data_IF_387768624271
#
_entry.id   IF_387768624271
#
_cell.length_a   1.000
_cell.length_b   1.000
_cell.length_c   1.000
_cell.angle_alpha   90.00
_cell.angle_beta   90.00
_cell.angle_gamma   90.00
#
_symmetry.space_group_name_H-M   'P 1'
#
loop_
_entity.id
_entity.type
_entity.pdbx_description
1 polymer ?
#
# COMPACT_ATOMS: atom_id res chain seq x y z
N UNK A 1 -1.62 21.18 -28.10
CA UNK A 1 -2.09 19.55 -28.14
C UNK A 1 -1.11 18.70 -28.74
N UNK A 2 -0.23 17.85 -27.97
CA UNK A 2 0.28 16.97 -28.50
C UNK A 2 -0.58 15.68 -28.95
N UNK A 3 -0.41 14.97 -30.31
CA UNK A 3 -1.24 13.65 -30.14
C UNK A 3 -0.11 12.48 -30.04
N UNK A 4 -0.54 12.04 -29.44
CA UNK A 4 -0.57 10.17 -29.41
C UNK A 4 -0.91 9.18 -30.42
N UNK A 5 -0.26 8.64 -30.88
CA UNK A 5 -0.64 7.72 -31.97
C UNK A 5 0.46 6.38 -31.94
N UNK A 6 -0.64 5.22 -32.02
CA UNK A 6 -0.53 3.78 -31.68
C UNK A 6 -0.15 3.44 -33.47
N UNK A 7 0.79 2.75 -33.34
CA UNK A 7 1.33 2.16 -34.99
C UNK A 7 1.53 0.43 -34.91
N UNK A 8 0.90 -0.43 -34.71
CA UNK A 8 1.02 -1.53 -35.15
C UNK A 8 1.86 -2.10 -35.64
N UNK A 9 2.85 -2.30 -36.02
CA UNK A 9 3.80 -2.77 -36.77
C UNK A 9 5.53 -3.04 -36.77
N UNK A 10 6.25 -2.84 -37.82
CA UNK A 10 7.79 -2.67 -37.56
C UNK A 10 8.28 -1.30 -37.00
N UNK A 11 8.75 -1.32 -36.16
CA UNK A 11 10.03 0.02 -35.76
C UNK A 11 10.70 0.50 -36.67
N UNK A 12 10.91 1.92 -36.81
CA UNK A 12 11.61 2.61 -38.25
C UNK A 12 12.99 2.18 -38.16
N UNK A 13 13.66 1.51 -39.23
CA UNK A 13 15.16 1.23 -39.24
C UNK A 13 15.98 2.28 -38.55
N UNK A 14 16.13 3.53 -38.02
CA UNK A 14 16.70 3.85 -37.38
C UNK A 14 16.39 3.52 -35.87
N UNK A 15 15.44 3.21 -35.09
CA UNK A 15 15.30 2.78 -34.26
C UNK A 15 15.80 1.06 -33.48
N UNK A 16 16.63 0.90 -34.07
CA UNK A 16 17.32 -0.14 -34.00
C UNK A 16 16.33 -2.10 -33.55
N UNK A 17 15.37 -2.11 -33.94
CA UNK A 17 14.86 -2.96 -33.61
C UNK A 17 14.58 -3.41 -32.16
N UNK A 18 14.44 -2.36 -31.71
CA UNK A 18 13.66 -2.53 -30.02
C UNK A 18 11.86 -2.03 -30.44
N UNK A 19 11.27 -2.90 -30.49
CA UNK A 19 9.82 -2.93 -29.75
C UNK A 19 9.27 -2.86 -28.30
N UNK A 20 8.70 -2.84 -27.94
CA UNK A 20 8.50 -1.64 -28.16
C UNK A 20 9.10 -0.20 -28.07
N UNK A 21 8.76 0.62 -28.84
CA UNK A 21 9.81 2.05 -29.26
C UNK A 21 8.79 3.30 -29.23
N UNK A 22 9.21 4.50 -28.37
CA UNK A 22 9.01 5.66 -28.24
C UNK A 22 9.22 6.90 -29.01
N UNK A 23 8.44 7.29 -30.47
CA UNK A 23 9.21 8.00 -31.52
C UNK A 23 8.35 9.60 -31.10
N UNK A 24 9.49 10.66 -30.96
CA UNK A 24 8.69 11.93 -31.19
C UNK A 24 9.18 12.47 -32.37
N UNK A 25 7.94 12.60 -33.34
CA UNK A 25 7.66 13.35 -34.81
C UNK A 25 7.23 15.39 -34.44
N UNK A 26 8.69 15.82 -33.90
CA UNK A 26 8.60 17.45 -33.73
C UNK A 26 7.68 18.06 -34.97
N UNK A 27 7.72 17.74 -36.60
CA UNK A 27 6.90 18.47 -37.28
C UNK A 27 5.57 18.35 -36.83
N UNK A 28 5.06 16.68 -37.13
CA UNK A 28 3.66 16.78 -36.82
C UNK A 28 3.15 16.91 -35.33
N UNK A 29 4.22 17.32 -34.29
CA UNK A 29 3.97 17.66 -32.53
C UNK A 29 3.29 16.17 -32.49
N UNK A 30 3.69 14.93 -32.82
CA UNK A 30 3.30 13.84 -32.13
C UNK A 30 4.18 12.58 -31.75
N UNK A 31 3.84 11.95 -30.92
CA UNK A 31 4.25 10.63 -30.27
C UNK A 31 3.49 9.47 -30.64
N UNK A 32 4.72 9.29 -31.52
CA UNK A 32 4.28 7.44 -32.17
C UNK A 32 4.91 6.34 -31.25
N UNK A 33 4.00 5.60 -30.84
CA UNK A 33 4.06 4.35 -30.02
C UNK A 33 4.29 3.37 -30.90
N UNK A 34 5.11 1.89 -31.12
CA UNK A 34 5.15 1.12 -32.39
C UNK A 34 5.08 0.41 -30.91
N UNK A 35 4.01 -0.66 -31.25
CA UNK A 35 3.47 -1.73 -30.31
C UNK A 35 3.60 -3.20 -30.93
N UNK A 36 4.57 -3.73 -30.63
CA UNK A 36 5.01 -5.34 -31.27
C UNK A 36 6.34 -5.48 -30.50
N UNK A 37 6.77 -6.58 -30.93
CA UNK A 37 7.62 -7.58 -30.19
C UNK A 37 8.67 -8.69 -31.01
N UNK A 38 9.36 -8.57 -31.71
CA UNK A 38 10.27 -9.46 -32.76
C UNK A 38 10.91 -10.58 -31.69
N UNK A 39 10.62 -11.45 -31.66
CA UNK A 39 10.76 -13.16 -31.57
C UNK A 39 12.57 -13.05 -31.81
N UNK A 40 13.15 -13.58 -31.63
CA UNK A 40 15.12 -14.33 -32.06
C UNK A 40 15.03 -14.53 -33.15
N UNK A 41 13.70 -14.82 -34.37
CA UNK A 41 13.64 -15.36 -35.50
C UNK A 41 13.27 -14.25 -36.48
N UNK A 42 12.74 -12.67 -35.64
CA UNK A 42 12.31 -12.09 -36.42
C UNK A 42 11.38 -11.65 -36.39
N UNK A 43 10.63 -12.62 -36.17
CA UNK A 43 9.04 -12.67 -36.16
C UNK A 43 8.05 -12.03 -35.29
N UNK A 44 6.80 -11.16 -35.67
CA UNK A 44 6.34 -10.13 -34.88
C UNK A 44 5.76 -10.99 -34.03
N UNK A 45 5.85 -11.66 -32.74
CA UNK A 45 5.34 -11.90 -31.83
C UNK A 45 4.26 -10.74 -30.72
N UNK A 46 2.94 -10.98 -29.99
CA UNK A 46 2.73 -10.35 -29.15
C UNK A 46 3.28 -9.98 -27.79
N UNK A 47 3.34 -8.67 -27.36
CA UNK A 47 4.41 -8.40 -25.77
C UNK A 47 3.31 -9.11 -25.19
N UNK A 48 4.16 -9.24 -23.66
CA UNK A 48 3.37 -9.57 -22.70
C UNK A 48 2.57 -8.88 -22.25
N UNK A 49 1.88 -9.03 -21.16
CA UNK A 49 0.98 -7.89 -20.25
C UNK A 49 1.86 -6.73 -19.60
N UNK A 50 2.99 -7.47 -18.76
CA UNK A 50 3.70 -6.70 -18.48
C UNK A 50 4.55 -5.97 -19.66
N UNK A 51 5.05 -6.16 -20.14
CA UNK A 51 5.93 -5.62 -21.34
C UNK A 51 4.72 -4.47 -21.77
N UNK A 52 3.53 -4.65 -21.93
CA UNK A 52 2.71 -3.76 -22.63
C UNK A 52 2.34 -2.36 -21.56
N UNK A 53 1.92 -2.85 -20.22
CA UNK A 53 2.29 -1.81 -18.82
C UNK A 53 3.44 -1.29 -19.05
N UNK A 54 4.36 -1.65 -18.80
CA UNK A 54 5.63 -1.28 -18.79
C UNK A 54 5.77 -0.26 -19.99
N UNK A 55 5.59 0.06 -21.31
CA UNK A 55 5.80 0.73 -22.37
C UNK A 55 5.06 1.97 -22.28
N UNK A 56 3.48 1.83 -21.82
CA UNK A 56 2.71 2.74 -21.47
C UNK A 56 3.24 3.61 -20.09
N UNK A 57 3.70 2.81 -18.93
CA UNK A 57 4.39 3.72 -18.39
C UNK A 57 5.24 4.47 -18.38
N UNK A 58 6.07 3.93 -19.45
CA UNK A 58 7.35 4.88 -19.57
C UNK A 58 7.01 6.03 -20.90
N UNK A 59 5.65 5.65 -21.63
CA UNK A 59 5.43 6.96 -22.31
C UNK A 59 4.64 8.19 -21.71
N UNK A 60 4.07 8.05 -20.22
CA UNK A 60 3.59 9.04 -19.57
C UNK A 60 4.76 9.32 -18.83
N UNK A 61 5.66 8.70 -18.50
CA UNK A 61 7.07 9.71 -18.00
C UNK A 61 7.48 10.12 -19.01
N UNK A 62 7.84 9.62 -20.18
CA UNK A 62 8.51 10.60 -21.55
C UNK A 62 7.56 12.18 -21.61
N UNK A 63 6.30 11.92 -21.55
CA UNK A 63 5.23 12.91 -21.79
C UNK A 63 5.27 14.11 -20.99
N UNK A 64 5.50 13.87 -19.37
CA UNK A 64 5.67 14.77 -18.22
C UNK A 64 6.95 15.17 -17.97
N UNK A 65 7.77 14.44 -18.84
CA UNK A 65 9.32 15.16 -19.04
C UNK A 65 9.75 16.07 -20.12
N UNK A 66 9.04 15.80 -21.39
CA UNK A 66 8.83 16.52 -22.63
C UNK A 66 8.70 18.02 -22.36
N UNK A 67 8.72 18.94 -23.14
CA UNK A 67 8.30 20.45 -23.14
C UNK A 67 7.05 20.57 -23.04
N UNK A 68 6.38 19.43 -23.55
CA UNK A 68 5.09 19.63 -24.18
C UNK A 68 3.96 20.10 -22.92
N UNK A 69 3.17 20.46 -22.98
CA UNK A 69 2.07 20.45 -21.36
C UNK A 69 0.65 19.90 -21.59
N UNK A 70 0.34 19.31 -23.37
CA UNK A 70 -1.18 18.82 -23.15
C UNK A 70 -1.18 17.84 -24.24
N UNK A 71 -1.50 16.69 -24.00
CA UNK A 71 -1.13 15.64 -24.93
C UNK A 71 -2.41 14.68 -24.82
N UNK A 72 -3.12 14.58 -26.03
CA UNK A 72 -4.25 14.10 -26.60
C UNK A 72 -4.15 12.62 -26.50
N UNK A 73 -5.00 11.59 -25.69
CA UNK A 73 -4.68 10.10 -25.75
C UNK A 73 -5.37 9.84 -27.03
N UNK A 74 -5.28 8.56 -27.75
CA UNK A 74 -6.22 8.00 -29.03
C UNK A 74 -7.10 7.63 -28.43
N UNK A 75 -8.68 7.04 -28.54
CA UNK A 75 -9.44 6.97 -28.71
C UNK A 75 -9.62 5.06 -28.28
N UNK A 76 -8.74 4.65 -29.10
CA UNK A 76 -8.47 3.32 -28.40
C UNK A 76 -7.99 2.76 -27.35
N UNK A 77 -7.34 3.96 -26.66
CA UNK A 77 -6.56 3.01 -25.62
C UNK A 77 -7.16 2.72 -24.69
N UNK A 78 -7.76 1.49 -24.35
CA UNK A 78 -8.09 0.64 -22.77
C UNK A 78 -8.06 1.08 -21.63
N UNK A 79 -8.65 0.58 -21.03
CA UNK A 79 -8.99 1.45 -19.28
C UNK A 79 -7.10 1.10 -18.90
N UNK A 80 -6.74 -0.35 -18.95
CA UNK A 80 -5.31 -0.52 -18.27
C UNK A 80 -4.45 0.45 -19.21
N UNK A 81 -4.04 0.51 -20.57
CA UNK A 81 -3.06 1.53 -21.17
C UNK A 81 -3.64 2.95 -20.49
N UNK A 82 -4.48 2.92 -20.60
CA UNK A 82 -4.97 4.71 -19.90
C UNK A 82 -4.31 4.74 -18.34
N UNK A 83 -4.70 3.84 -17.30
CA UNK A 83 -4.08 3.74 -16.17
C UNK A 83 -2.32 3.50 -16.28
N UNK A 84 -1.75 2.31 -17.07
CA UNK A 84 -0.58 2.59 -16.97
C UNK A 84 0.04 3.89 -17.50
N UNK A 85 -0.32 4.86 -18.37
CA UNK A 85 0.52 5.89 -19.21
C UNK A 85 -0.08 6.94 -17.80
N UNK A 86 -1.10 7.05 -16.83
CA UNK A 86 -1.21 8.11 -15.89
C UNK A 86 -0.04 7.61 -14.68
N UNK A 87 0.16 6.45 -14.61
CA UNK A 87 1.06 5.77 -13.38
C UNK A 87 2.07 6.78 -14.00
N UNK A 88 2.93 5.91 -15.08
CA UNK A 88 4.09 6.83 -15.89
C UNK A 88 3.90 8.90 -15.46
N UNK A 89 3.09 9.41 -15.71
CA UNK A 89 2.56 10.44 -15.89
C UNK A 89 2.53 11.09 -14.68
N UNK A 90 2.33 10.62 -13.60
CA UNK A 90 2.03 10.90 -12.46
C UNK A 90 3.37 11.99 -11.45
N UNK A 91 3.43 12.83 -11.47
CA UNK A 91 4.42 13.98 -10.51
C UNK A 91 4.48 14.18 -9.07
N UNK A 92 4.86 13.46 -8.41
CA UNK A 92 5.12 13.52 -6.77
C UNK A 92 5.42 15.11 -6.45
N UNK A 93 5.69 16.53 -7.06
CA UNK A 93 5.94 17.54 -6.74
C UNK A 93 4.72 17.89 -7.00
N UNK A 94 4.21 18.50 -5.68
CA UNK A 94 2.71 18.62 -5.83
C UNK A 94 2.34 20.45 -6.79
N UNK A 95 2.75 21.01 -6.67
CA UNK A 95 3.46 22.26 -7.30
C UNK A 95 3.59 22.47 -8.83
N UNK A 96 3.74 21.38 -9.14
CA UNK A 96 3.99 21.20 -10.93
C UNK A 96 2.75 20.41 -11.21
N UNK A 97 1.93 19.77 -10.67
CA UNK A 97 0.77 18.77 -11.21
C UNK A 97 0.53 19.07 -12.26
N UNK A 98 -0.87 20.60 -12.29
CA UNK A 98 -1.58 20.99 -13.07
C UNK A 98 -0.80 22.14 -13.98
N UNK A 99 0.74 22.06 -14.40
CA UNK A 99 1.54 22.21 -15.52
C UNK A 99 1.29 21.41 -16.52
N UNK A 100 0.57 20.44 -16.51
CA UNK A 100 0.42 19.43 -17.88
C UNK A 100 -0.69 18.63 -17.50
N UNK A 101 -1.31 18.25 -18.59
CA UNK A 101 -2.48 17.38 -18.48
C UNK A 101 -2.36 16.53 -20.07
N UNK A 102 -3.73 15.50 -19.45
CA UNK A 102 -3.79 14.85 -20.91
C UNK A 102 -5.33 14.25 -20.99
N UNK A 103 -5.92 14.06 -22.59
CA UNK A 103 -7.20 13.80 -22.70
C UNK A 103 -7.27 12.26 -22.30
N UNK A 104 -8.81 11.77 -21.75
CA UNK A 104 -9.14 10.47 -20.80
C UNK A 104 -10.10 9.84 -22.42
N UNK A 105 -9.55 8.80 -23.13
CA UNK A 105 -10.61 8.03 -24.02
C UNK A 105 -11.87 8.53 -23.61
N UNK A 106 -13.16 8.73 -24.34
CA UNK A 106 -14.47 8.82 -23.73
C UNK A 106 -14.78 7.30 -23.18
N UNK A 107 -14.91 6.21 -23.47
CA UNK A 107 -15.29 4.86 -23.57
C UNK A 107 -14.59 4.16 -22.07
N UNK A 108 -13.79 4.79 -21.43
CA UNK A 108 -12.87 4.02 -20.27
C UNK A 108 -12.67 5.25 -19.39
N UNK A 109 -13.13 6.45 -19.45
CA UNK A 109 -13.63 7.96 -18.84
C UNK A 109 -13.87 7.26 -17.56
N UNK A 110 -15.11 7.15 -17.15
CA UNK A 110 -15.54 7.10 -15.47
C UNK A 110 -15.03 6.20 -15.04
N UNK A 111 -14.30 4.85 -15.28
CA UNK A 111 -13.30 3.53 -14.60
C UNK A 111 -12.39 3.96 -14.37
N UNK A 112 -11.72 4.94 -15.49
CA UNK A 112 -9.94 5.88 -15.50
C UNK A 112 -10.38 6.79 -13.99
N UNK A 113 -11.28 7.39 -14.30
CA UNK A 113 -11.48 8.83 -12.86
C UNK A 113 -11.89 8.19 -11.81
N UNK A 114 -12.26 6.84 -11.60
CA UNK A 114 -12.69 6.08 -10.39
C UNK A 114 -11.32 5.42 -9.72
N UNK A 115 -11.24 4.38 -10.68
CA UNK A 115 -9.42 4.36 -10.26
C UNK A 115 -8.34 4.98 -10.10
N UNK A 116 -7.90 6.23 -11.29
CA UNK A 116 -6.88 6.96 -10.79
C UNK A 116 -7.15 7.98 -10.01
N UNK A 117 -8.45 8.31 -9.52
CA UNK A 117 -8.83 9.16 -8.19
C UNK A 117 -8.37 8.39 -6.88
N UNK A 118 -8.57 7.69 -6.49
CA UNK A 118 -7.94 6.43 -5.56
C UNK A 118 -6.53 6.13 -5.11
N UNK A 119 -5.68 5.65 -7.10
CA UNK A 119 -4.44 5.64 -6.78
C UNK A 119 -3.58 7.06 -6.69
N UNK A 120 -4.21 8.48 -7.56
CA UNK A 120 -3.10 9.74 -7.37
C UNK A 120 -3.84 9.84 -5.25
N UNK A 121 -4.51 9.58 -4.64
CA UNK A 121 -5.22 10.01 -3.03
C UNK A 121 -3.70 9.12 -2.64
N UNK A 122 -4.23 7.65 -2.96
CA UNK A 122 -2.52 6.89 -2.13
C UNK A 122 -1.45 7.41 -2.65
N UNK A 123 -0.92 7.59 -3.86
CA UNK A 123 0.09 8.40 -3.81
C UNK A 123 0.46 9.42 -2.93
N UNK A 124 -0.62 10.32 -2.94
CA UNK A 124 -0.67 11.38 -2.55
C UNK A 124 -0.37 11.94 -1.18
N UNK A 125 -1.15 11.18 -0.18
CA UNK A 125 -1.06 10.49 1.23
C UNK A 125 0.59 10.13 1.69
N UNK A 126 0.86 9.23 0.57
CA UNK A 126 2.39 8.61 0.97
C UNK A 126 3.70 9.79 0.72
N UNK A 127 3.44 10.44 -0.35
CA UNK A 127 4.33 11.82 -0.60
C UNK A 127 4.59 12.75 0.25
N UNK A 128 3.41 12.88 0.83
CA UNK A 128 2.72 14.81 1.51
C UNK A 128 4.36 14.26 2.60
N UNK A 129 4.04 16.00 3.11
CA UNK A 129 4.95 16.07 4.17
C UNK A 129 5.18 15.28 5.31
N UNK A 130 6.02 14.98 5.95
CA UNK A 130 5.39 14.43 7.77
C UNK A 130 5.18 15.90 8.51
N UNK A 131 5.53 17.18 8.61
CA UNK A 131 5.18 17.91 8.64
C UNK A 131 3.82 18.58 8.75
N UNK A 132 3.42 17.83 7.20
CA UNK A 132 1.95 18.61 7.04
C UNK A 132 0.82 17.05 7.66
N UNK A 133 1.47 16.04 7.42
CA UNK A 133 0.91 15.07 7.62
C UNK A 133 0.97 14.13 8.77
N UNK A 134 0.59 14.57 9.81
CA UNK A 134 0.69 14.06 11.35
C UNK A 134 -0.45 12.83 11.46
N UNK A 135 -0.15 12.17 12.59
CA UNK A 135 -1.10 10.64 12.94
C UNK A 135 -2.72 11.10 12.88
N UNK A 136 -2.70 12.49 13.31
CA UNK A 136 -4.35 12.61 13.51
C UNK A 136 -4.54 13.37 11.88
N UNK A 137 -4.09 13.99 10.75
CA UNK A 137 -4.21 14.43 9.66
C UNK A 137 -4.27 13.37 8.61
N UNK A 138 -3.63 12.17 8.96
CA UNK A 138 -3.43 11.31 8.29
C UNK A 138 -4.87 10.03 8.42
N UNK A 139 -5.44 10.22 9.82
CA UNK A 139 -6.86 9.17 9.50
C UNK A 139 -7.81 10.59 9.39
N UNK A 140 -7.86 11.42 9.79
CA UNK A 140 -8.47 12.59 8.51
C UNK A 140 -8.83 12.21 7.33
N UNK A 141 -7.92 12.19 6.78
CA UNK A 141 -8.11 12.00 5.19
C UNK A 141 -8.27 10.71 4.74
N UNK A 142 -7.48 9.97 5.34
CA UNK A 142 -8.00 8.41 5.16
C UNK A 142 -9.43 8.70 5.45
N UNK A 143 -10.20 8.49 6.10
CA UNK A 143 -11.57 8.63 6.52
C UNK A 143 -12.75 9.28 5.79
N UNK A 144 -11.85 10.59 5.09
CA UNK A 144 -12.19 11.35 4.54
C UNK A 144 -12.74 11.02 3.60
N UNK A 145 -11.70 10.38 2.67
CA UNK A 145 -11.61 9.91 0.90
C UNK A 145 -12.51 8.76 1.36
N UNK A 146 -12.80 7.33 2.20
CA UNK A 146 -13.56 6.50 2.59
C UNK A 146 -15.14 6.78 2.24
N UNK A 147 -15.56 8.23 3.34
CA UNK A 147 -16.72 8.62 3.21
C UNK A 147 -17.41 9.36 1.49
N UNK A 148 -16.35 9.63 1.44
CA UNK A 148 -16.48 10.79 -0.28
C UNK A 148 -16.84 9.44 -1.45
N UNK A 149 -15.83 8.13 -1.14
CA UNK A 149 -16.25 7.00 -1.87
C UNK A 149 -17.71 5.78 -1.80
N UNK A 150 -18.36 6.92 -0.11
CA UNK A 150 -19.60 5.89 -0.28
C UNK A 150 -20.12 6.87 -0.69
N UNK A 151 -20.15 8.22 -0.28
CA UNK A 151 -21.77 9.15 -1.14
C UNK A 151 -21.82 8.98 -2.08
N UNK A 152 -20.33 8.20 -2.97
CA UNK A 152 -20.25 8.32 -4.76
C UNK A 152 -21.47 7.29 -5.28
N UNK A 153 -21.76 6.40 -4.36
CA UNK A 153 -22.22 5.16 -4.54
C UNK A 153 -23.70 5.19 -3.85
N UNK A 154 -23.96 6.07 -2.89
CA UNK A 154 -25.17 6.66 -2.75
C UNK A 154 -24.83 5.29 -0.99
N UNK A 155 -24.04 5.07 -0.64
CA UNK A 155 -23.68 4.58 0.66
C UNK A 155 -23.19 5.18 1.95
N UNK A 156 -23.07 6.86 1.91
CA UNK A 156 -22.77 7.61 2.97
C UNK A 156 -23.07 7.01 4.39
N UNK A 157 -24.39 6.59 4.74
CA UNK A 157 -25.01 6.42 6.01
C UNK A 157 -24.59 4.75 6.79
N UNK A 158 -23.38 4.24 5.58
CA UNK A 158 -23.40 3.17 5.83
C UNK A 158 -21.68 3.26 6.65
N UNK A 159 -21.14 4.11 6.27
CA UNK A 159 -19.76 4.66 7.16
C UNK A 159 -19.63 4.58 8.72
N UNK A 160 -19.50 3.95 9.64
CA UNK A 160 -19.13 4.76 10.55
C UNK A 160 -17.66 4.57 11.17
N UNK A 161 -17.70 5.74 11.90
CA UNK A 161 -15.78 5.86 12.21
C UNK A 161 -15.95 6.32 13.63
N UNK A 162 -14.89 5.91 14.54
CA UNK A 162 -14.19 5.98 15.80
C UNK A 162 -12.94 6.37 15.65
N UNK A 163 -12.15 7.21 16.22
CA UNK A 163 -11.29 7.62 16.32
C UNK A 163 -10.98 7.50 17.92
N UNK A 164 -9.86 6.75 18.44
CA UNK A 164 -9.67 6.92 19.86
C UNK A 164 -8.20 7.46 19.87
N UNK A 165 -7.94 9.05 20.28
CA UNK A 165 -7.27 10.04 20.69
C UNK A 165 -6.47 9.21 21.33
N UNK A 166 -5.08 10.23 22.09
CA UNK A 166 -3.85 9.78 23.02
C UNK A 166 -4.49 9.28 24.11
N UNK A 167 -4.97 10.50 24.83
CA UNK A 167 -6.08 10.03 26.50
C UNK A 167 -6.34 8.59 26.54
N UNK A 168 -7.02 8.59 25.42
CA UNK A 168 -8.10 7.43 25.66
C UNK A 168 -7.38 5.99 25.42
N UNK A 169 -6.22 5.83 24.16
CA UNK A 169 -5.41 4.46 23.97
C UNK A 169 -5.57 3.57 25.01
N UNK A 170 -5.02 4.36 26.04
CA UNK A 170 -4.48 2.95 27.50
C UNK A 170 -6.11 2.63 27.55
N UNK A 171 -6.70 3.34 28.48
CA UNK A 171 -8.00 3.10 28.83
C UNK A 171 -8.58 1.82 27.98
N UNK A 172 -8.25 2.48 26.35
CA UNK A 172 -8.85 1.49 25.22
C UNK A 172 -7.58 -0.66 25.09
N UNK A 173 -7.37 -0.20 26.13
CA UNK A 173 -5.68 -1.06 26.03
C UNK A 173 -5.08 -1.21 24.90
N UNK A 174 -5.32 0.03 23.62
CA UNK A 174 -4.28 0.31 22.68
C UNK A 174 -2.84 1.09 23.01
N UNK A 175 -1.98 -0.16 23.94
CA UNK A 175 -0.58 0.37 24.62
C UNK A 175 0.59 -0.22 24.15
N UNK A 176 0.61 -0.73 22.24
CA UNK A 176 1.57 -0.14 21.54
C UNK A 176 1.63 0.67 20.83
N UNK A 177 0.52 1.55 20.51
CA UNK A 177 0.02 2.93 19.61
C UNK A 177 0.44 4.24 20.67
N UNK A 178 -0.13 3.82 21.82
CA UNK A 178 0.39 4.71 22.77
C UNK A 178 2.06 4.91 22.92
N UNK A 179 2.55 3.58 23.51
CA UNK A 179 3.71 3.40 23.21
C UNK A 179 5.26 4.02 22.57
N UNK A 180 4.22 4.13 21.39
CA UNK A 180 5.41 3.98 20.01
C UNK A 180 5.49 5.67 20.03
N UNK A 181 4.03 6.12 19.96
CA UNK A 181 3.83 7.77 19.57
C UNK A 181 4.18 8.69 20.72
N UNK A 182 3.95 7.94 21.84
CA UNK A 182 3.88 8.72 22.92
C UNK A 182 5.52 9.99 23.16
N UNK A 183 6.38 9.31 22.55
CA UNK A 183 7.84 9.98 21.97
C UNK A 183 7.32 11.18 21.43
N UNK A 184 6.17 11.45 20.56
CA UNK A 184 6.31 12.34 19.58
C UNK A 184 5.65 14.07 20.09
N UNK A 185 5.47 15.11 19.84
CA UNK A 185 4.65 15.91 20.11
C UNK A 185 3.28 16.04 19.38
N UNK A 186 3.38 15.41 17.89
CA UNK A 186 2.26 14.66 17.33
C UNK A 186 1.63 13.71 17.52
N UNK A 187 0.27 13.40 18.66
CA UNK A 187 0.10 12.51 19.13
C UNK A 187 -0.72 11.42 18.28
N UNK A 188 -0.76 10.34 18.99
CA UNK A 188 -0.90 9.07 18.51
C UNK A 188 -2.39 8.73 18.69
N UNK A 189 -2.68 7.95 17.37
CA UNK A 189 -4.39 7.83 17.58
C UNK A 189 -4.66 6.37 16.96
N UNK A 190 -5.64 5.79 17.15
CA UNK A 190 -6.07 4.54 16.11
C UNK A 190 -7.59 4.94 15.79
N UNK A 191 -7.83 4.48 14.61
CA UNK A 191 -8.81 4.96 13.66
C UNK A 191 -9.81 3.08 13.46
N UNK A 192 -10.76 3.55 13.91
CA UNK A 192 -12.05 2.47 13.15
C UNK A 192 -12.59 2.90 12.12
N UNK A 193 -12.85 2.06 11.21
CA UNK A 193 -14.14 2.37 10.22
C UNK A 193 -14.69 1.39 9.99
N UNK A 194 -16.00 1.21 10.45
CA UNK A 194 -17.02 0.23 9.80
C UNK A 194 -18.10 0.59 8.53
N UNK A 195 -17.65 -0.06 7.96
CA UNK A 195 -18.29 0.12 6.51
C UNK A 195 -19.59 -1.19 6.34
N UNK A 196 -20.70 -1.04 7.02
CA UNK A 196 -21.89 -1.93 6.68
C UNK A 196 -22.84 -1.51 5.85
N UNK A 197 -22.39 -1.84 4.66
CA UNK A 197 -23.62 -1.56 2.88
C UNK A 197 -25.37 -1.95 3.89
N UNK A 198 -25.13 -3.22 4.62
CA UNK A 198 -26.50 -3.25 4.57
C UNK A 198 -27.50 -3.00 6.12
N UNK A 199 -26.73 -2.13 6.54
CA UNK A 199 -27.51 -1.18 7.73
C UNK A 199 -27.71 -2.03 9.01
N UNK A 200 -27.80 -3.47 8.84
CA UNK A 200 -28.13 -4.56 10.09
C UNK A 200 -26.84 -4.63 11.11
N UNK A 201 -27.58 -4.05 12.61
CA UNK A 201 -26.54 -4.07 13.42
C UNK A 201 -25.64 -5.41 13.43
N UNK A 202 -26.42 -6.26 13.24
CA UNK A 202 -26.27 -8.06 13.55
C UNK A 202 -24.92 -8.84 12.26
N UNK A 203 -24.60 -8.05 10.80
CA UNK A 203 -24.39 -8.55 10.15
C UNK A 203 -22.94 -8.58 10.38
N UNK A 204 -22.63 -9.98 10.11
CA UNK A 204 -21.30 -10.20 10.45
C UNK A 204 -20.08 -9.86 9.30
N UNK A 205 -18.65 -9.14 10.05
CA UNK A 205 -17.74 -8.68 9.29
C UNK A 205 -17.31 -9.77 8.89
N UNK A 206 -17.30 -9.32 7.62
CA UNK A 206 -16.64 -10.48 6.66
C UNK A 206 -15.10 -10.61 6.56
N UNK A 207 -14.26 -8.95 6.37
CA UNK A 207 -13.03 -8.89 6.01
C UNK A 207 -12.59 -7.77 7.06
N UNK A 208 -11.63 -7.95 8.02
CA UNK A 208 -10.85 -6.71 8.87
C UNK A 208 -9.64 -6.56 8.10
N UNK A 209 -9.40 -5.12 7.49
CA UNK A 209 -8.42 -4.46 6.74
C UNK A 209 -7.33 -3.71 7.89
N UNK A 210 -6.10 -3.92 8.12
CA UNK A 210 -5.13 -3.79 9.53
C UNK A 210 -3.79 -2.85 8.73
N UNK A 211 -3.92 -1.98 8.93
CA UNK A 211 -2.43 -0.64 8.44
C UNK A 211 -1.68 -0.40 9.27
N UNK A 212 -0.39 -0.35 9.12
CA UNK A 212 0.64 0.29 9.67
C UNK A 212 0.50 2.47 8.91
N UNK A 213 0.53 2.96 10.10
CA UNK A 213 0.36 4.38 9.85
C UNK A 213 1.24 4.98 10.93
N UNK A 214 2.64 4.97 9.99
CA UNK A 214 3.69 5.60 11.11
C UNK A 214 3.67 6.70 10.08
N UNK A 215 3.65 7.90 10.38
CA UNK A 215 3.57 9.08 9.45
C UNK A 215 5.21 10.01 9.64
N UNK A 216 5.85 9.32 10.70
CA UNK A 216 7.47 9.75 10.13
C UNK A 216 8.14 9.24 11.42
N UNK A 217 9.51 8.08 10.61
CA UNK A 217 10.33 7.10 11.60
C UNK A 217 11.47 7.50 12.28
N UNK A 218 11.86 7.85 12.91
CA UNK A 218 13.33 8.41 12.92
C UNK A 218 14.39 6.63 13.57
N UNK A 219 13.45 5.68 13.61
CA UNK A 219 13.89 4.62 14.46
C UNK A 219 14.02 4.91 16.30
N UNK A 220 13.21 6.24 16.58
CA UNK A 220 13.29 6.17 17.78
C UNK A 220 14.80 6.21 18.46
N UNK A 221 15.41 5.43 19.81
CA UNK A 221 16.49 5.76 20.03
C UNK A 221 17.70 4.69 19.50
N UNK A 222 17.26 3.98 18.66
CA UNK A 222 17.41 3.00 17.85
C UNK A 222 17.43 3.60 16.20
N UNK A 223 18.28 5.27 16.54
CA UNK A 223 17.80 5.81 15.43
C UNK A 223 18.55 5.65 14.22
N UNK A 224 18.03 5.55 13.25
CA UNK A 224 18.39 5.18 11.77
C UNK A 224 19.36 6.63 11.06
N UNK A 225 20.23 6.20 10.15
CA UNK A 225 21.15 6.81 9.79
C UNK A 225 20.44 7.64 8.99
N UNK A 226 21.13 9.21 8.28
CA UNK A 226 20.00 9.95 7.26
C UNK A 226 19.85 9.61 6.26
N UNK A 227 20.83 8.74 5.58
CA UNK A 227 20.19 7.76 4.41
C UNK A 227 18.93 7.26 4.37
N UNK A 228 19.05 6.22 5.36
CA UNK A 228 18.00 5.83 5.65
C UNK A 228 16.45 6.49 5.85
N UNK A 229 16.73 7.52 6.72
CA UNK A 229 15.80 8.08 7.40
C UNK A 229 14.98 9.03 6.15
N UNK A 230 16.08 9.28 4.77
CA UNK A 230 15.59 10.60 4.20
C UNK A 230 13.77 10.22 3.95
N UNK A 231 13.37 9.26 3.57
CA UNK A 231 12.19 8.29 2.83
C UNK A 231 10.87 8.24 4.21
N UNK A 232 11.05 8.24 5.03
CA UNK A 232 10.35 7.37 6.39
C UNK A 232 9.21 8.28 6.53
N UNK A 233 8.98 9.46 5.62
CA UNK A 233 7.73 10.36 5.71
C UNK A 233 6.33 9.18 4.70
N UNK A 234 7.11 7.96 4.19
CA UNK A 234 6.67 6.98 3.54
C UNK A 234 6.01 5.84 4.32
N UNK A 235 6.60 5.59 5.91
CA UNK A 235 6.50 4.74 6.53
C UNK A 235 4.84 4.66 7.01
N UNK A 236 4.34 5.41 6.51
CA UNK A 236 2.45 4.89 6.80
C UNK A 236 1.65 4.28 5.57
N UNK A 237 2.54 3.96 4.67
CA UNK A 237 2.12 3.23 3.18
C UNK A 237 1.27 1.95 3.73
N UNK A 238 1.30 1.36 4.67
CA UNK A 238 0.40 0.40 4.85
C UNK A 238 -0.71 1.00 5.02
N UNK A 239 -1.05 1.94 5.93
CA UNK A 239 -2.41 2.42 6.55
C UNK A 239 -2.86 3.27 5.24
N UNK A 240 -1.83 4.14 3.91
CA UNK A 240 -2.69 4.96 2.76
C UNK A 240 -3.16 3.30 2.14
N UNK A 241 -2.22 2.51 1.58
CA UNK A 241 -2.74 1.30 0.90
C UNK A 241 -3.97 0.55 1.36
N UNK A 242 -4.60 0.43 2.60
CA UNK A 242 -5.32 -0.11 2.88
C UNK A 242 -6.62 0.72 3.43
N UNK A 243 -6.46 2.13 3.63
CA UNK A 243 -7.86 3.13 3.97
C UNK A 243 -7.98 3.14 1.97
N UNK A 244 -6.94 3.46 1.26
CA UNK A 244 -7.32 3.32 -0.48
C UNK A 244 -8.00 1.95 -0.86
N UNK A 245 -7.83 1.19 -0.48
CA UNK A 245 -8.41 -0.31 -0.96
C UNK A 245 -9.49 -0.18 -0.41
N UNK A 246 -10.06 0.19 0.79
CA UNK A 246 -11.61 0.01 1.24
C UNK A 246 -12.51 1.30 0.25
N UNK A 247 -11.76 2.24 0.43
CA UNK A 247 -12.27 3.45 -0.37
C UNK A 247 -12.47 3.23 -1.62
N UNK A 248 -11.65 2.27 -2.50
CA UNK A 248 -11.66 2.19 -4.09
C UNK A 248 -12.80 1.08 -4.45
N UNK A 249 -13.18 -0.49 -3.30
CA UNK A 249 -13.61 -0.83 -3.22
C UNK A 249 -14.97 -0.80 -2.96
N UNK A 250 -16.04 0.05 -1.84
CA UNK A 250 -16.59 0.59 -2.27
C UNK A 250 -17.54 1.25 -3.08
N UNK A 251 -16.39 2.34 -3.93
CA UNK A 251 -16.50 3.06 -4.84
C UNK A 251 -16.96 2.02 -6.21
N UNK A 252 -15.98 0.90 -6.58
CA UNK A 252 -16.32 -0.77 -6.94
C UNK A 252 -17.39 -1.44 -6.62
N UNK A 253 -18.06 -0.96 -5.80
CA UNK A 253 -19.33 -1.94 -5.72
C UNK A 253 -19.39 -2.76 -4.43
N UNK A 254 -18.61 -2.90 -3.47
CA UNK A 254 -18.41 -3.40 -2.57
C UNK A 254 -19.63 -3.81 -1.06
N UNK A 255 -20.42 -5.21 -1.27
CA UNK A 255 -21.58 -5.09 -0.80
C UNK A 255 -21.52 -5.67 0.48
N UNK A 256 -20.62 -6.02 1.11
CA UNK A 256 -20.26 -7.11 2.42
C UNK A 256 -19.74 -6.35 3.47
N UNK A 257 -19.62 -6.12 4.71
CA UNK A 257 -19.26 -5.53 6.19
C UNK A 257 -18.12 -5.54 5.84
N UNK A 258 -16.88 -4.84 5.73
CA UNK A 258 -15.75 -4.52 6.26
C UNK A 258 -15.16 -3.29 6.79
N UNK A 259 -14.41 -3.98 8.07
CA UNK A 259 -13.69 -3.21 9.20
C UNK A 259 -12.44 -2.64 8.81
N UNK A 260 -11.89 -1.52 9.21
CA UNK A 260 -10.37 -0.72 8.77
C UNK A 260 -9.86 -0.44 10.19
N UNK A 261 -9.01 -0.83 9.79
CA UNK A 261 -8.30 -0.45 11.40
C UNK A 261 -6.73 0.36 11.35
N UNK A 262 -6.69 1.71 11.75
CA UNK A 262 -5.28 2.22 11.18
C UNK A 262 -4.70 2.35 12.55
N UNK A 263 -3.19 2.06 12.70
CA UNK A 263 -2.53 2.26 14.24
C UNK A 263 -1.61 3.94 13.68
N UNK A 264 -2.02 5.04 13.94
CA UNK A 264 -1.42 6.10 13.56
C UNK A 264 -0.75 6.55 14.69
N UNK A 265 0.67 6.95 14.38
CA UNK A 265 2.21 7.39 15.00
C UNK A 265 2.89 8.25 14.68
N UNK A 266 3.71 8.65 15.07
CA UNK A 266 5.46 8.81 14.92
C UNK A 266 5.91 8.36 15.68
N UNK A 267 7.15 7.71 15.60
CA UNK A 267 8.41 6.86 16.34
C UNK A 267 8.91 8.02 16.43
N UNK A 268 9.44 9.09 17.29
CA UNK A 268 10.29 10.33 17.44
C UNK A 268 11.35 9.78 18.54
N UNK A 269 12.73 10.97 19.00
CA UNK A 269 13.27 10.46 19.83
C UNK A 269 12.80 12.25 20.64
N UNK A 270 12.66 11.54 22.39
CA UNK A 270 12.41 12.57 23.29
C UNK A 270 12.58 11.77 24.01
N UNK A 271 12.63 12.74 25.84
CA UNK A 271 12.03 12.16 26.77
C UNK A 271 11.56 11.14 27.42
N UNK A 272 10.32 11.43 26.27
CA UNK A 272 9.04 10.49 27.08
C UNK A 272 9.00 9.62 26.03
N UNK A 273 9.90 9.30 24.99
CA UNK A 273 9.56 8.08 24.35
C UNK A 273 10.46 6.84 25.05
N UNK A 274 9.68 5.30 24.55
CA UNK A 274 10.02 4.54 24.56
C UNK A 274 11.37 3.75 24.54
N UNK A 275 11.63 2.58 25.50
CA UNK A 275 13.12 2.00 25.26
C UNK A 275 13.94 0.75 25.33
N UNK A 276 14.88 0.52 24.73
CA UNK A 276 15.19 -0.52 24.87
C UNK A 276 15.25 -0.99 26.48
N UNK A 277 15.04 -2.43 26.88
CA UNK A 277 14.39 -3.06 27.60
C UNK A 277 12.74 -2.89 27.95
N UNK A 278 12.22 -1.78 27.23
CA UNK A 278 10.87 -1.68 27.98
C UNK A 278 10.13 -3.26 27.55
N UNK A 279 9.26 -3.41 28.48
CA UNK A 279 7.76 -4.90 28.28
C UNK A 279 7.01 -4.09 27.93
N UNK A 280 6.05 -4.37 26.73
CA UNK A 280 4.97 -3.93 26.78
C UNK A 280 3.73 -5.37 26.83
N UNK A 281 2.85 -4.90 27.93
CA UNK A 281 1.90 -5.85 28.06
C UNK A 281 0.19 -5.68 27.07
N UNK A 282 0.05 -6.58 26.34
CA UNK A 282 -0.87 -6.11 25.11
C UNK A 282 -2.46 -7.01 26.24
N UNK A 283 -3.79 -6.52 25.63
CA UNK A 283 -4.68 -7.06 26.33
C UNK A 283 -4.89 -9.20 26.18
N UNK A 284 -4.39 -9.13 25.20
CA UNK A 284 -4.43 -10.90 24.93
C UNK A 284 -3.36 -11.31 25.81
N UNK A 285 -2.50 -10.90 26.73
CA UNK A 285 -1.43 -11.31 27.73
C UNK A 285 -0.58 -11.58 27.01
N UNK A 286 -0.13 -11.56 25.37
CA UNK A 286 1.18 -11.29 25.31
C UNK A 286 2.27 -9.61 25.79
N UNK A 287 3.19 -10.79 26.35
CA UNK A 287 4.30 -9.60 26.58
C UNK A 287 5.27 -9.14 25.85
N UNK A 288 5.87 -8.05 24.95
CA UNK A 288 6.67 -8.22 24.28
C UNK A 288 8.03 -6.99 24.77
N UNK A 289 8.96 -7.56 24.82
CA UNK A 289 10.40 -6.95 24.92
C UNK A 289 10.58 -5.94 24.01
N UNK A 290 11.36 -4.63 24.17
CA UNK A 290 11.43 -3.67 23.05
C UNK A 290 13.15 -4.13 23.23
N UNK A 291 13.65 -4.76 22.29
CA UNK A 291 14.81 -4.85 22.05
C UNK A 291 15.54 -3.65 20.69
N UNK A 292 14.63 -3.16 19.91
CA UNK A 292 14.70 -2.50 18.98
C UNK A 292 13.92 -1.49 19.01
N UNK A 293 13.87 -0.15 19.00
CA UNK A 293 13.07 0.63 18.85
C UNK A 293 12.41 1.27 16.97
N UNK A 294 12.93 0.73 16.72
CA UNK A 294 12.95 0.92 14.81
C UNK A 294 12.49 -0.13 14.50
N UNK A 295 12.15 -1.08 15.66
CA UNK A 295 10.67 -2.05 15.11
C UNK A 295 9.68 -1.94 15.54
N UNK A 296 9.03 -0.58 15.83
CA UNK A 296 7.83 -0.11 15.94
C UNK A 296 6.48 -0.44 15.46
N UNK A 297 7.09 -0.52 13.82
CA UNK A 297 5.31 -1.00 13.30
C UNK A 297 4.69 -1.74 13.58
N UNK A 298 5.45 -3.26 13.85
CA UNK A 298 4.70 -4.16 14.50
C UNK A 298 4.33 -4.39 15.59
N UNK A 299 4.82 -3.01 16.47
CA UNK A 299 4.37 -2.83 17.92
C UNK A 299 2.78 -2.59 17.89
N UNK A 300 2.87 -1.08 16.85
CA UNK A 300 1.45 -0.34 16.57
C UNK A 300 0.57 -1.20 16.22
N UNK A 301 0.92 -2.43 15.15
CA UNK A 301 -0.26 -3.22 14.36
C UNK A 301 -0.56 -3.96 15.56
N UNK A 302 0.25 -4.88 16.64
CA UNK A 302 -0.43 -5.71 17.41
C UNK A 302 -1.41 -4.96 18.09
N UNK A 303 -2.02 -3.71 18.37
CA UNK A 303 -3.19 -3.50 18.83
C UNK A 303 -4.26 -3.40 17.98
N UNK A 304 -4.56 -3.12 16.73
CA UNK A 304 -5.36 -3.18 15.68
C UNK A 304 -5.22 -4.70 14.95
N UNK A 305 -4.27 -5.21 15.16
CA UNK A 305 -4.68 -6.98 15.29
C UNK A 305 -5.30 -7.97 16.35
N UNK A 306 -5.23 -7.20 16.64
CA UNK A 306 -6.02 -7.59 18.23
C UNK A 306 -7.53 -7.36 17.98
N UNK A 307 -8.16 -5.79 17.60
CA UNK A 307 -9.14 -5.63 17.42
C UNK A 307 -9.62 -6.22 16.91
N UNK A 308 -8.89 -6.41 14.98
CA UNK A 308 -9.46 -6.92 14.13
C UNK A 308 -10.09 -8.45 14.45
N UNK A 309 -9.26 -8.99 15.45
CA UNK A 309 -9.97 -10.30 15.91
C UNK A 309 -10.82 -10.32 16.66
N UNK A 310 -11.19 -9.48 17.12
CA UNK A 310 -12.51 -9.41 18.06
C UNK A 310 -13.31 -8.64 17.65
N UNK A 311 -13.52 -8.19 15.72
CA UNK A 311 -14.30 -6.81 15.48
C UNK A 311 -15.19 -7.83 14.93
N UNK A 312 -16.02 -9.43 14.63
CA UNK A 312 -17.20 -9.93 14.68
C UNK A 312 -17.92 -10.13 15.90
N UNK A 313 -18.14 -9.04 16.76
CA UNK A 313 -19.43 -9.11 18.08
C UNK A 313 -18.11 -10.25 18.66
N UNK A 314 -17.40 -10.10 19.13
CA UNK A 314 -16.11 -10.54 19.97
C UNK A 314 -15.85 -11.75 19.12
N UNK A 315 -16.06 -12.31 17.99
CA UNK A 315 -15.18 -12.86 16.78
C UNK A 315 -14.60 -12.55 16.23
N UNK A 316 -13.62 -13.21 15.78
CA UNK A 316 -12.76 -12.87 14.14
C UNK A 316 -13.69 -13.16 13.16
N UNK A 317 -13.24 -12.20 12.08
CA UNK A 317 -14.02 -12.26 10.68
C UNK A 317 -13.41 -13.43 9.70
N UNK A 318 -13.72 -13.27 8.70
CA UNK A 318 -13.43 -14.90 7.91
C UNK A 318 -11.96 -14.57 7.57
N UNK A 319 -11.82 -13.16 7.39
CA UNK A 319 -10.35 -12.63 6.68
C UNK A 319 -10.01 -11.53 7.50
N UNK A 320 -8.90 -11.35 7.76
CA UNK A 320 -7.87 -10.38 8.26
C UNK A 320 -6.62 -10.23 7.26
N UNK A 321 -6.43 -8.75 6.52
CA UNK A 321 -5.48 -8.35 5.78
C UNK A 321 -4.92 -7.51 6.62
N UNK A 322 -3.73 -7.22 6.51
CA UNK A 322 -2.53 -6.37 7.32
C UNK A 322 -1.79 -5.76 6.02
N UNK A 323 -1.51 -4.72 6.08
CA UNK A 323 -0.27 -3.84 5.59
C UNK A 323 0.48 -3.18 6.05
N UNK A 324 1.79 -3.05 5.52
CA UNK A 324 2.90 -2.09 6.99
C UNK A 324 4.38 -2.24 5.51
N UNK A 325 4.75 -1.15 5.50
CA UNK A 325 6.28 -0.97 5.15
C UNK A 325 6.85 -1.05 6.12
N UNK A 326 6.81 -2.76 6.05
CA UNK A 326 7.42 -3.44 7.84
C UNK A 326 9.03 -3.61 7.87
N UNK A 327 9.40 -4.05 6.53
CA UNK A 327 10.84 -4.14 6.99
C UNK A 327 12.22 -4.21 5.66
N UNK A 328 12.86 -3.49 5.26
CA UNK A 328 14.38 -3.48 4.86
C UNK A 328 14.29 -5.45 4.24
N UNK A 329 14.29 -6.29 5.43
CA UNK A 329 14.04 -7.37 4.60
C UNK A 329 13.70 -7.82 3.34
N UNK A 330 12.36 -7.28 3.39
CA UNK A 330 11.47 -7.62 2.23
C UNK A 330 11.93 -7.14 1.04
N UNK A 331 11.96 -5.64 1.33
CA UNK A 331 12.91 -5.07 0.02
C UNK A 331 14.49 -5.65 -0.61
N UNK A 332 15.23 -6.07 0.63
CA UNK A 332 16.59 -7.12 -0.26
C UNK A 332 16.22 -8.23 -0.97
N UNK A 333 14.48 -8.89 -0.24
CA UNK A 333 14.22 -10.57 -0.70
C UNK A 333 13.63 -10.19 -2.50
N UNK A 334 12.73 -8.62 -1.92
CA UNK A 334 12.10 -8.98 -3.84
C UNK A 334 12.51 -7.78 -4.42
N UNK A 335 13.38 -6.74 -4.06
CA UNK A 335 13.10 -5.47 -4.23
C UNK A 335 11.96 -4.47 -4.25
N UNK A 336 11.67 -3.65 -5.10
CA UNK A 336 10.91 -2.42 -5.31
C UNK A 336 9.91 -2.85 -6.00
N UNK A 337 9.97 -4.09 -7.34
CA UNK A 337 8.87 -4.60 -8.08
C UNK A 337 7.87 -5.50 -6.97
N UNK A 338 7.90 -6.28 -6.16
CA UNK A 338 6.62 -6.95 -5.55
C UNK A 338 6.70 -6.64 -3.93
N UNK A 339 5.56 -6.68 -3.75
CA UNK A 339 5.13 -7.08 -2.63
C UNK A 339 5.25 -7.91 -2.07
N UNK A 340 5.28 -8.30 -0.93
CA UNK A 340 5.65 -9.13 -0.37
C UNK A 340 4.40 -9.92 0.54
N UNK A 341 4.11 -11.07 0.13
CA UNK A 341 3.04 -11.61 0.84
C UNK A 341 3.64 -12.82 2.15
N UNK A 342 2.72 -12.47 3.16
CA UNK A 342 3.44 -13.50 4.48
C UNK A 342 1.93 -14.26 4.57
N UNK A 343 1.53 -15.95 5.17
CA UNK A 343 0.16 -16.49 5.41
C UNK A 343 0.95 -17.78 5.91
N UNK A 344 0.57 -18.62 6.68
CA UNK A 344 0.28 -19.89 6.65
C UNK A 344 -0.99 -20.30 6.01
N UNK A 345 -1.94 -19.32 5.53
CA UNK A 345 -3.29 -19.87 4.88
C UNK A 345 -3.03 -19.79 3.70
N UNK A 346 -2.19 -20.90 2.70
CA UNK A 346 -1.95 -20.88 1.49
C UNK A 346 -2.92 -20.58 0.89
N UNK A 347 -4.01 -21.05 0.61
CA UNK A 347 -5.73 -20.85 0.10
C UNK A 347 -6.07 -19.57 -0.08
N UNK A 348 -5.68 -19.13 0.66
CA UNK A 348 -5.85 -17.06 1.29
C UNK A 348 -4.84 -16.34 -0.05
N UNK A 349 -3.72 -17.28 0.18
CA UNK A 349 -2.68 -16.75 -0.94
C UNK A 349 -2.82 -16.90 -2.66
N UNK A 350 -2.89 -17.60 -2.66
CA UNK A 350 -3.30 -18.53 -4.10
C UNK A 350 -4.39 -17.71 -4.52
N UNK A 351 -5.37 -17.40 -3.80
CA UNK A 351 -6.43 -16.58 -4.51
C UNK A 351 -5.79 -15.01 -4.55
N UNK A 352 -5.41 -14.37 -3.49
CA UNK A 352 -4.80 -13.19 -3.73
C UNK A 352 -4.12 -13.08 -5.35
N UNK A 353 -2.83 -14.01 -5.39
CA UNK A 353 -2.17 -14.35 -6.34
C UNK A 353 -2.27 -14.13 -7.94
N UNK A 354 -3.64 -15.04 -7.67
CA UNK A 354 -4.51 -15.08 -9.06
C UNK A 354 -5.21 -13.63 -8.95
N UNK A 355 -5.69 -12.83 -8.23
CA UNK A 355 -6.52 -11.33 -8.71
C UNK A 355 -5.08 -10.18 -9.26
N UNK A 356 -4.52 -10.87 -8.29
CA UNK A 356 -2.94 -9.89 -8.45
C UNK A 356 -2.52 -9.82 -9.97
N UNK A 357 -2.29 -11.64 -10.22
CA UNK A 357 -2.03 -11.63 -12.22
C UNK A 357 -3.26 -10.79 -13.12
N UNK A 358 -4.45 -11.02 -12.98
CA UNK A 358 -5.01 -10.35 -13.32
C UNK A 358 -5.44 -9.28 -13.40
N UNK A 359 -4.57 -8.50 -12.57
CA UNK A 359 -4.54 -6.96 -12.59
C UNK A 359 -3.23 -6.43 -12.93
N UNK A 360 -1.95 -7.38 -13.07
CA UNK A 360 -0.72 -7.01 -13.35
C UNK A 360 -0.06 -6.53 -12.84
N UNK A 361 -0.83 -6.85 -11.22
CA UNK A 361 0.18 -6.26 -10.09
C UNK A 361 1.07 -7.42 -9.30
N UNK A 362 2.35 -7.14 -8.67
CA UNK A 362 3.13 -7.94 -8.83
C UNK A 362 3.33 -8.01 -7.08
N UNK A 363 3.00 -9.62 -6.45
CA UNK A 363 3.13 -10.10 -5.49
C UNK A 363 3.91 -11.36 -5.63
N UNK A 364 4.53 -11.36 -4.31
CA UNK A 364 5.45 -12.52 -4.89
C UNK A 364 5.19 -12.96 -2.52
N UNK A 365 5.15 -14.53 -2.45
CA UNK A 365 5.24 -15.02 -1.31
C UNK A 365 6.47 -14.99 -0.70
N UNK A 366 6.55 -15.00 0.67
CA UNK A 366 7.53 -15.26 1.22
C UNK A 366 7.95 -16.33 1.93
N UNK A 367 8.49 -17.49 2.60
CA UNK A 367 8.13 -18.05 3.85
C UNK A 367 7.45 -17.63 5.16
N UNK A 368 6.65 -18.25 5.64
CA UNK A 368 6.18 -18.26 7.36
C UNK A 368 5.86 -19.57 7.48
N UNK A 369 6.74 -19.63 8.49
CA UNK A 369 6.06 -21.38 9.42
C UNK A 369 6.37 -20.94 10.62
N UNK A 370 6.03 -22.28 11.45
CA UNK A 370 6.08 -22.40 13.09
C UNK A 370 7.66 -21.86 13.21
N UNK A 371 8.10 -22.63 13.13
CA UNK A 371 9.63 -22.14 13.40
C UNK A 371 10.77 -20.74 13.65
N UNK A 372 9.58 -19.87 12.38
CA UNK A 372 9.78 -18.62 12.68
C UNK A 372 8.94 -17.90 13.88
N UNK A 373 8.24 -18.47 14.40
CA UNK A 373 8.22 -17.67 15.94
C UNK A 373 8.98 -18.48 17.12
N UNK A 374 9.49 -19.20 16.78
CA UNK A 374 10.82 -19.49 17.91
C UNK A 374 11.77 -18.74 17.57
N UNK A 375 12.23 -18.10 16.69
CA UNK A 375 12.88 -17.02 16.56
C UNK A 375 12.92 -15.45 16.74
N UNK A 376 11.95 -15.12 17.80
CA UNK A 376 11.61 -14.38 18.21
C UNK A 376 11.68 -14.43 20.10
N UNK A 377 12.69 -15.51 20.28
CA UNK A 377 12.39 -15.51 22.00
C UNK A 377 12.97 -14.37 22.25
N UNK A 378 11.95 -14.09 23.69
CA UNK A 378 12.57 -13.08 24.75
C UNK A 378 13.34 -14.06 26.35
N UNK A 379 13.92 -13.70 26.65
CA UNK A 379 14.12 -14.32 27.70
C UNK A 379 13.08 -13.67 29.61
N UNK A 380 12.84 -12.00 28.66
CA UNK A 380 12.31 -11.05 29.93
C UNK A 380 10.56 -11.16 29.17
N UNK A 381 10.40 -11.64 28.21
CA UNK A 381 8.55 -11.78 27.44
C UNK A 381 8.35 -12.89 27.08
N UNK A 382 7.58 -12.31 26.35
CA UNK A 382 6.42 -13.39 25.65
C UNK A 382 7.61 -14.00 24.33
N UNK A 383 7.81 -12.31 23.19
CA UNK A 383 8.41 -12.52 22.58
C UNK A 383 9.38 -11.39 22.42
N UNK A 384 9.96 -10.94 22.18
CA UNK A 384 10.52 -9.65 21.48
C UNK A 384 10.38 -8.83 20.07
N UNK A 385 10.44 -7.95 19.93
CA UNK A 385 10.08 -7.07 18.92
C UNK A 385 10.98 -7.18 17.49
N UNK A 386 12.17 -7.98 17.94
CA UNK A 386 13.34 -8.16 16.86
C UNK A 386 13.68 -9.89 16.87
N UNK A 387 14.58 -10.32 16.08
CA UNK A 387 14.59 -11.71 15.87
C UNK A 387 15.82 -12.09 16.90
N UNK A 388 15.72 -13.14 17.18
CA UNK A 388 16.62 -13.33 18.71
C UNK A 388 18.04 -14.83 18.00
N UNK A 389 17.93 -14.77 16.84
CA UNK A 389 18.74 -15.58 16.04
C UNK A 389 19.84 -14.76 15.16
N UNK A 390 21.22 -15.40 14.88
CA UNK A 390 22.46 -14.52 14.61
C UNK A 390 21.57 -13.96 12.63
N UNK A 391 21.02 -15.07 12.21
CA UNK A 391 20.45 -14.71 11.16
C UNK A 391 19.17 -15.18 10.74
N UNK A 392 18.36 -13.96 11.10
CA UNK A 392 16.85 -13.73 10.95
C UNK A 392 16.59 -13.58 10.05
N UNK A 393 15.15 -14.18 9.52
CA UNK A 393 14.91 -13.94 8.23
C UNK A 393 13.64 -12.63 8.48
N UNK A 394 14.03 -11.56 8.30
CA UNK A 394 13.48 -10.76 9.23
C UNK A 394 11.84 -10.33 8.58
N UNK A 395 11.30 -10.73 7.03
CA UNK A 395 10.27 -10.64 6.98
C UNK A 395 9.53 -11.79 7.67
N UNK A 396 10.08 -12.87 7.74
CA UNK A 396 9.09 -14.18 8.14
C UNK A 396 9.10 -13.66 9.96
N UNK A 397 10.34 -13.41 10.81
CA UNK A 397 10.53 -13.01 12.26
C UNK A 397 9.44 -11.72 12.71
N UNK A 398 9.57 -10.75 11.88
CA UNK A 398 8.10 -9.90 11.64
C UNK A 398 6.93 -10.52 11.14
N UNK A 399 6.66 -10.69 10.31
CA UNK A 399 5.12 -11.37 10.38
C UNK A 399 4.93 -12.24 11.20
N UNK A 400 5.75 -13.81 12.04
CA UNK A 400 5.65 -13.63 12.49
C UNK A 400 5.51 -13.17 14.21
N UNK A 401 6.05 -12.18 14.71
CA UNK A 401 5.70 -11.09 15.89
C UNK A 401 4.24 -10.94 15.51
N UNK A 402 3.33 -10.50 14.25
CA UNK A 402 2.04 -10.24 14.08
C UNK A 402 1.39 -11.61 14.92
N UNK A 403 1.66 -12.42 14.29
CA UNK A 403 0.48 -13.89 14.35
C UNK A 403 0.76 -14.12 15.97
N UNK A 404 1.53 -13.38 17.11
CA UNK A 404 0.71 -13.65 18.18
C UNK A 404 -0.70 -12.60 18.55
N UNK A 405 -0.75 -11.68 17.53
CA UNK A 405 -1.77 -10.99 17.78
C UNK A 405 -2.99 -11.22 17.11
N UNK A 406 -2.79 -12.22 16.29
CA UNK A 406 -4.25 -12.50 15.55
C UNK A 406 -5.05 -14.02 16.33
N UNK A 407 -6.44 -13.68 16.34
CA UNK A 407 -6.79 -15.37 17.02
C UNK A 407 -6.92 -16.54 15.57
N UNK A 408 -6.92 -17.67 15.80
CA UNK A 408 -6.36 -18.23 14.75
C UNK A 408 -5.72 -18.17 13.95
N UNK A 409 -4.43 -17.58 14.10
CA UNK A 409 -3.30 -17.04 12.57
C UNK A 409 -3.16 -18.07 11.38
N UNK A 410 -3.09 -19.57 11.96
CA UNK A 410 -3.16 -19.75 10.69
C UNK A 410 -3.82 -20.20 9.53
N UNK A 411 -4.95 -19.82 9.67
CA UNK A 411 -6.14 -19.28 8.95
C UNK A 411 -6.55 -18.25 8.31
N UNK A 412 -7.15 -17.67 7.08
CA UNK A 412 -7.81 -16.72 6.57
C UNK A 412 -7.22 -15.26 7.16
N UNK A 413 -5.99 -15.19 7.57
CA UNK A 413 -4.83 -14.00 7.56
C UNK A 413 -3.70 -13.60 7.07
N UNK A 414 -3.85 -12.57 6.11
CA UNK A 414 -2.82 -11.98 5.54
C UNK A 414 -1.59 -11.00 5.84
N UNK A 415 -0.63 -10.83 5.75
CA UNK A 415 0.53 -10.25 6.14
C UNK A 415 1.33 -9.69 4.52
N UNK A 416 0.97 -8.38 4.72
CA UNK A 416 1.22 -7.76 3.06
C UNK A 416 2.78 -6.89 3.83
N UNK A 417 4.06 -7.03 3.77
CA UNK A 417 4.68 -6.21 3.64
C UNK A 417 5.29 -5.61 2.58
N UNK A 418 4.83 -4.62 2.46
CA UNK A 418 4.73 -3.62 1.49
C UNK A 418 5.36 -3.02 1.04
N UNK A 419 6.26 -3.86 0.43
CA UNK A 419 7.83 -3.37 -0.18
C UNK A 419 7.74 -2.47 -1.61
N UNK A 420 7.00 -2.92 -2.44
CA UNK A 420 6.96 -1.93 -3.80
C UNK A 420 5.95 -0.64 -3.42
N UNK A 421 5.68 -0.35 -2.20
CA UNK A 421 5.23 0.91 -1.92
C UNK A 421 5.80 2.48 -2.84
N UNK A 422 7.19 2.14 -2.24
CA UNK A 422 7.54 3.37 -2.73
C UNK A 422 8.98 3.56 -3.11
N UNK A 423 9.08 4.02 -4.36
CA UNK A 423 10.10 3.78 -5.52
C UNK A 423 11.15 5.04 -5.33
N UNK A 424 12.48 4.88 -4.37
CA UNK A 424 13.24 6.09 -4.11
C UNK A 424 14.71 6.19 -5.13
N UNK A 425 14.43 5.41 -6.10
CA UNK A 425 15.31 5.55 -7.49
C UNK A 425 14.29 6.57 -8.44
N UNK A 426 13.65 6.47 -8.68
CA UNK A 426 12.26 6.98 -9.85
C UNK A 426 12.57 5.88 -11.10
N UNK A 427 12.54 6.42 -12.67
CA UNK A 427 13.24 5.43 -13.38
C UNK A 427 12.59 5.68 -14.71
N UNK A 428 12.11 4.98 -15.57
CA UNK A 428 12.09 5.48 -16.70
C UNK A 428 10.49 5.33 -17.59
N UNK A 429 10.34 4.51 -16.33
CA UNK A 429 8.13 3.92 -16.19
C UNK A 429 7.49 4.73 -15.19
N UNK A 430 8.50 5.08 -13.60
CA UNK A 430 7.68 5.49 -12.59
C UNK A 430 8.50 6.79 -12.24
N UNK A 431 8.11 7.95 -11.31
CA UNK A 431 8.67 8.66 -11.10
C UNK A 431 9.43 7.89 -9.30
N UNK A 432 10.25 8.90 -8.80
CA UNK A 432 10.36 9.04 -7.47
C UNK A 432 9.00 9.41 -6.74
N UNK A 433 8.94 8.74 -5.74
CA UNK A 433 7.62 8.10 -4.85
C UNK A 433 6.96 7.50 -4.80
N UNK A 434 5.81 7.30 -3.89
CA UNK A 434 5.04 6.58 -3.66
C UNK A 434 4.47 6.24 -5.03
N UNK A 435 4.28 4.60 -5.66
CA UNK A 435 3.70 4.07 -6.29
C UNK A 435 2.52 3.58 -7.13
N UNK A 436 1.86 3.39 -5.77
CA UNK A 436 0.47 3.07 -5.86
C UNK A 436 0.08 1.62 -5.89
N UNK A 437 1.02 0.74 -6.40
CA UNK A 437 1.13 -0.46 -6.68
C UNK A 437 0.23 -1.58 -5.43
N UNK A 438 -0.43 -2.36 -5.95
CA UNK A 438 -1.55 -3.02 -4.96
C UNK A 438 -2.65 -2.55 -4.82
N UNK A 439 -2.86 -1.71 -5.25
CA UNK A 439 -4.56 -0.86 -4.59
C UNK A 439 -5.50 -1.67 -5.45
N UNK A 440 -5.31 -1.86 -6.97
CA UNK A 440 -6.30 -2.74 -7.69
C UNK A 440 -6.43 -3.98 -7.08
N UNK A 441 -5.43 -4.94 -6.85
CA UNK A 441 -5.63 -5.96 -7.18
C UNK A 441 -6.59 -6.28 -5.35
N UNK A 442 -5.93 -5.38 -4.22
CA UNK A 442 -6.61 -5.57 -3.24
C UNK A 442 -7.99 -5.52 -2.94
N UNK A 443 -8.61 -3.75 -3.72
CA UNK A 443 -9.96 -3.38 -3.76
C UNK A 443 -10.48 -4.67 -4.49
N UNK A 444 -9.82 -5.14 -5.41
CA UNK A 444 -10.72 -6.14 -6.51
C UNK A 444 -11.00 -7.47 -5.28
N UNK A 445 -9.97 -7.79 -4.67
CA UNK A 445 -10.11 -9.19 -4.40
C UNK A 445 -10.85 -9.03 -2.94
N UNK A 446 -11.11 -7.47 -2.36
CA UNK A 446 -11.69 -6.95 -1.42
C UNK A 446 -13.21 -7.14 -1.83
N UNK A 447 -13.40 -7.12 -2.97
CA UNK A 447 -15.21 -7.13 -3.35
C UNK A 447 -15.65 -8.52 -3.89
N UNK A 448 -14.45 -9.42 -4.39
CA UNK A 448 -14.81 -11.02 -5.07
C UNK A 448 -14.75 -11.72 -3.83
N UNK A 449 -13.68 -11.49 -2.63
CA UNK A 449 -13.99 -12.71 -1.42
C UNK A 449 -15.39 -13.13 -1.05
N UNK A 450 -15.63 -14.06 -0.85
CA UNK A 450 -16.68 -14.51 -0.14
C UNK A 450 -16.73 -15.42 1.43
#
# INVERSE_FOLDING_TARGET
MVQIKIVKGPVPDYAKGVNPVLTLNEHEQSYTIYVGKKDSNGEFVKPSLAERIDTFQRLGRTCRQSPFTEFELPEEFCLRATLAFAQGFYDPRFDNRDAKSFTVPSAVRADFERINGHMTFLRDLINEHAESLTPEKLAEKAVARIKESAASVGKQDAVKVNITHFDQLIEHGFVGVHTVGRGSANKPCLVEVDFNPTGKVDEPVVVALVGKGITFDTGGYSLKPSDSMSTMRSDMGGAALMASTLALAIASGLDKRVKLFLSCAENMVSSNAFRLGDIITYPNGVTVSVDNTDAEGRVVLADSLILASSSNNGQRPKLIIDAATLTGAAKVAVGTDYHSLLSFDTAVVNQLLEVAEANAELFWRLPLAEFHREQIRSPFATISNTGSVVQSAGASTAASFLSYFVTDYQKGWLHIDASSTFNRRGGPNLAFGATGKGLQTLAKFLVEYK
#
